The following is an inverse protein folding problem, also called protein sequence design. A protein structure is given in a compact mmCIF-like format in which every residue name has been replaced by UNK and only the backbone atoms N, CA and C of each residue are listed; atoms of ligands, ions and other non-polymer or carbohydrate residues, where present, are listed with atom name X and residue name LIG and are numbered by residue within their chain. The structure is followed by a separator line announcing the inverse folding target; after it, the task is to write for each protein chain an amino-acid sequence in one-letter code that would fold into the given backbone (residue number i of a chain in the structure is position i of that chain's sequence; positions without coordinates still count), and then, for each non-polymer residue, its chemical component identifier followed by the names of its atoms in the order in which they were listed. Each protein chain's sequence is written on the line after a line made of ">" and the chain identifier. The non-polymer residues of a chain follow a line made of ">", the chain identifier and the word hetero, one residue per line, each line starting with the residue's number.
data_IF_869571615955
#
_entry.id   IF_869571615955
#
_cell.length_a   1.000
_cell.length_b   1.000
_cell.length_c   1.000
_cell.angle_alpha   90.00
_cell.angle_beta   90.00
_cell.angle_gamma   90.00
#
_symmetry.space_group_name_H-M   'P 1'
#
loop_
_entity.id
_entity.type
_entity.pdbx_description
1 polymer ?
#
# COMPACT_ATOMS: atom_id res chain seq x y z
N UNK A 1 -1.06 6.88 -15.39
CA UNK A 1 -0.87 7.47 -14.50
C UNK A 1 -0.82 7.09 -13.55
N UNK A 2 -0.53 6.77 -12.67
CA UNK A 2 -1.04 5.97 -11.27
C UNK A 2 -1.78 7.26 -10.37
N UNK A 3 -2.72 6.62 -9.03
CA UNK A 3 -3.04 8.17 -8.22
C UNK A 3 -4.90 8.23 -8.36
N UNK A 4 -5.12 8.26 -7.20
CA UNK A 4 -6.65 8.37 -7.16
C UNK A 4 -6.58 9.82 -6.66
N UNK A 5 -6.85 10.84 -6.89
CA UNK A 5 -6.18 11.04 -7.80
C UNK A 5 -4.72 11.31 -8.23
N UNK A 6 -3.77 11.61 -9.10
CA UNK A 6 -2.70 11.54 -9.26
C UNK A 6 -2.40 12.59 -8.92
N UNK A 7 -0.70 12.84 -8.26
CA UNK A 7 -0.74 14.08 -7.48
C UNK A 7 0.00 15.20 -8.79
N UNK A 8 0.15 16.75 -8.78
CA UNK A 8 -0.11 17.84 -9.75
C UNK A 8 1.07 17.59 -10.59
N UNK A 9 1.95 17.50 -9.83
CA UNK A 9 3.51 17.22 -10.41
C UNK A 9 3.55 16.58 -11.92
N UNK A 10 2.88 15.10 -10.93
CA UNK A 10 2.89 13.93 -12.58
C UNK A 10 1.81 14.53 -13.76
N UNK A 11 0.66 14.95 -13.31
CA UNK A 11 0.04 15.82 -14.08
C UNK A 11 0.14 16.63 -14.81
N UNK A 12 1.61 17.30 -14.61
CA UNK A 12 1.86 18.23 -15.52
C UNK A 12 3.18 18.06 -16.14
N UNK A 13 3.91 17.13 -15.82
CA UNK A 13 4.74 16.69 -16.26
C UNK A 13 4.62 15.73 -17.41
N UNK A 14 3.66 14.55 -17.22
CA UNK A 14 3.33 14.08 -18.16
C UNK A 14 2.62 15.22 -19.76
N UNK A 15 1.40 16.26 -19.65
CA UNK A 15 1.20 17.14 -20.08
C UNK A 15 2.51 17.83 -20.72
N UNK A 16 3.41 18.05 -20.21
CA UNK A 16 4.77 18.79 -20.37
C UNK A 16 5.36 17.97 -21.59
N UNK A 17 5.27 16.59 -21.37
CA UNK A 17 5.54 15.18 -22.18
C UNK A 17 5.14 15.63 -23.94
N UNK A 18 3.73 15.65 -23.29
CA UNK A 18 2.85 15.08 -24.52
C UNK A 18 3.06 16.54 -25.44
N UNK A 19 3.06 17.79 -25.06
CA UNK A 19 3.08 18.86 -25.80
C UNK A 19 4.47 18.80 -26.12
N UNK A 20 5.69 18.36 -25.99
CA UNK A 20 6.95 18.07 -26.57
C UNK A 20 7.33 16.99 -27.50
N UNK A 21 5.51 16.11 -27.77
CA UNK A 21 5.34 15.22 -28.79
C UNK A 21 5.99 13.66 -28.36
N UNK A 22 6.21 13.77 -27.16
CA UNK A 22 6.62 12.69 -26.37
C UNK A 22 5.43 11.87 -26.06
N UNK A 23 4.97 10.75 -26.96
CA UNK A 23 3.93 9.94 -26.75
C UNK A 23 4.24 8.85 -26.41
N UNK A 24 4.00 8.24 -25.13
CA UNK A 24 4.25 6.89 -24.19
C UNK A 24 4.07 5.96 -25.00
N UNK A 25 4.62 4.54 -24.79
CA UNK A 25 4.07 3.48 -25.42
C UNK A 25 2.76 2.83 -24.73
N UNK A 26 2.05 2.39 -25.49
CA UNK A 26 0.41 2.08 -24.84
C UNK A 26 0.59 0.86 -23.71
N UNK A 27 0.45 1.05 -22.57
CA UNK A 27 0.37 0.69 -21.68
C UNK A 27 1.74 1.17 -20.33
N UNK A 28 2.37 1.80 -20.57
CA UNK A 28 3.46 2.29 -20.20
C UNK A 28 2.95 2.83 -18.86
N UNK A 29 3.71 2.70 -17.80
CA UNK A 29 3.19 3.41 -16.41
C UNK A 29 4.33 4.75 -16.54
N UNK A 30 3.67 5.93 -16.21
CA UNK A 30 4.06 7.31 -16.26
C UNK A 30 3.71 7.90 -14.64
N UNK A 31 5.15 8.24 -14.55
CA UNK A 31 5.11 8.91 -13.27
C UNK A 31 4.84 8.30 -12.06
N UNK A 32 5.57 7.39 -12.19
CA UNK A 32 5.80 6.38 -11.12
C UNK A 32 7.26 5.43 -10.92
N UNK A 33 7.97 5.36 -9.78
CA UNK A 33 9.11 4.75 -9.41
C UNK A 33 8.63 3.39 -9.66
N UNK A 34 9.82 2.23 -9.60
CA UNK A 34 9.69 0.74 -9.86
C UNK A 34 9.28 0.51 -8.18
N UNK A 35 10.19 0.89 -7.76
CA UNK A 35 10.18 1.02 -6.04
C UNK A 35 8.90 0.79 -5.62
N UNK A 36 8.45 0.22 -4.19
CA UNK A 36 7.41 0.74 -3.06
C UNK A 36 7.54 1.75 -2.78
N UNK A 37 6.80 2.50 -2.50
CA UNK A 37 5.97 3.84 -1.06
C UNK A 37 7.21 3.02 0.18
N UNK A 38 7.06 1.81 0.73
CA UNK A 38 8.15 1.18 1.84
C UNK A 38 9.62 1.61 1.70
N UNK A 39 10.18 1.68 0.50
CA UNK A 39 11.40 1.70 0.28
C UNK A 39 12.07 3.56 0.04
N UNK A 40 10.84 4.22 -0.03
CA UNK A 40 11.15 5.69 0.01
C UNK A 40 10.64 6.31 1.23
N UNK A 41 10.13 5.42 1.89
CA UNK A 41 9.43 6.17 3.46
C UNK A 41 10.76 6.25 4.52
N UNK A 42 10.52 7.49 5.08
CA UNK A 42 11.31 8.36 6.22
C UNK A 42 11.27 7.44 7.61
N UNK A 43 9.99 7.10 7.48
CA UNK A 43 9.80 6.64 8.79
C UNK A 43 10.84 5.23 9.34
N UNK A 44 10.62 5.63 10.89
CA UNK A 44 11.70 3.75 11.13
C UNK A 44 10.85 3.04 10.74
N UNK A 45 11.26 1.88 10.11
CA UNK A 45 10.98 0.26 10.70
C UNK A 45 11.56 -0.36 11.48
N UNK A 46 10.89 -0.58 12.51
CA UNK A 46 11.27 -1.51 13.78
C UNK A 46 12.04 -2.84 13.07
N UNK A 47 13.06 -2.89 13.70
CA UNK A 47 13.40 -4.56 13.64
C UNK A 47 12.75 -5.53 13.35
N UNK A 48 13.32 -6.72 12.92
CA UNK A 48 12.66 -7.72 12.78
C UNK A 48 11.78 -8.57 14.32
N UNK A 49 12.06 -8.06 15.23
CA UNK A 49 11.87 -8.84 16.59
C UNK A 49 10.30 -7.98 16.83
N UNK A 50 10.21 -7.15 16.12
CA UNK A 50 8.64 -5.79 16.04
C UNK A 50 7.78 -6.69 15.73
N UNK A 51 6.75 -7.29 16.86
CA UNK A 51 5.61 -8.41 16.00
C UNK A 51 4.14 -7.35 16.59
N UNK A 52 2.99 -7.54 15.77
CA UNK A 52 1.79 -6.78 15.63
C UNK A 52 1.10 -8.11 16.25
N UNK A 53 0.06 -7.90 18.13
CA UNK A 53 -1.01 -8.48 18.31
C UNK A 53 -2.24 -8.19 17.67
N UNK A 54 -1.93 -6.67 17.18
CA UNK A 54 -3.24 -6.59 17.27
C UNK A 54 -3.18 -5.19 15.86
N UNK A 55 -4.40 -5.76 15.43
CA UNK A 55 -4.67 -4.10 14.13
C UNK A 55 -5.23 -3.37 14.94
N UNK A 56 -5.21 -2.03 14.66
CA UNK A 56 -5.97 -1.07 15.08
C UNK A 56 -5.96 0.10 13.75
N UNK A 57 -7.32 1.27 13.97
CA UNK A 57 -7.31 1.95 12.91
C UNK A 57 -6.59 3.12 13.35
N UNK A 58 -6.54 3.77 12.31
CA UNK A 58 -5.94 5.47 12.87
C UNK A 58 -6.25 6.41 13.33
N UNK A 59 -7.49 6.61 13.87
CA UNK A 59 -8.06 7.27 14.91
C UNK A 59 -8.30 6.35 16.35
N UNK A 60 -7.75 5.25 16.48
CA UNK A 60 -7.71 4.23 17.87
C UNK A 60 -6.32 4.76 18.22
N UNK A 61 -5.63 5.35 17.78
CA UNK A 61 -3.88 5.13 18.44
C UNK A 61 -3.79 6.34 17.86
N UNK A 62 -2.56 7.31 19.03
CA UNK A 62 -2.06 7.90 18.85
C UNK A 62 -0.40 7.65 18.13
N UNK A 63 -0.57 8.26 17.30
CA UNK A 63 0.28 7.95 16.08
C UNK A 63 1.85 8.68 16.51
N UNK A 64 3.19 7.98 15.84
CA UNK A 64 4.30 8.44 16.47
C UNK A 64 4.56 8.75 14.65
N UNK A 65 5.03 10.13 14.31
CA UNK A 65 5.21 10.64 12.91
C UNK A 65 6.17 9.41 12.46
N UNK A 66 7.35 9.64 13.30
CA UNK A 66 8.58 8.87 13.36
C UNK A 66 8.97 7.38 12.81
N UNK A 67 7.91 6.53 13.48
CA UNK A 67 8.09 5.50 13.21
C UNK A 67 7.09 4.84 12.17
N UNK A 68 7.15 3.55 12.02
CA UNK A 68 6.35 2.77 10.72
C UNK A 68 4.80 2.75 11.60
N UNK A 69 3.88 2.64 10.62
CA UNK A 69 2.61 2.46 10.76
C UNK A 69 2.35 1.12 11.18
N UNK A 70 2.75 0.24 10.27
CA UNK A 70 2.82 -1.36 10.65
C UNK A 70 3.26 -1.93 11.65
N UNK A 71 4.58 -1.02 12.51
CA UNK A 71 4.84 -1.18 13.54
C UNK A 71 4.36 -0.93 15.06
N UNK A 72 3.38 -0.15 14.61
CA UNK A 72 2.57 0.54 15.55
C UNK A 72 1.23 0.09 15.68
N UNK A 73 0.80 -1.34 14.77
CA UNK A 73 -0.26 -1.80 14.14
C UNK A 73 -1.61 -1.15 13.78
N UNK A 74 -0.96 -0.70 13.09
CA UNK A 74 -1.29 0.34 11.83
C UNK A 74 -1.58 -0.32 10.49
N UNK A 75 -2.15 -0.78 9.93
CA UNK A 75 -2.54 -1.26 8.26
C UNK A 75 -1.95 -0.21 7.64
N UNK A 76 -0.68 -0.62 6.59
CA UNK A 76 -0.32 0.74 5.96
C UNK A 76 -0.28 -0.26 4.49
N UNK A 77 -0.60 0.04 3.58
CA UNK A 77 -0.71 -0.28 2.03
C UNK A 77 0.89 -0.10 1.30
N UNK A 78 2.06 0.50 2.48
CA UNK A 78 3.49 1.22 1.65
C UNK A 78 3.91 -0.26 0.84
N UNK A 79 4.11 -1.38 1.16
CA UNK A 79 4.87 -2.02 1.17
C UNK A 79 4.17 -3.03 -0.76
N UNK A 80 2.90 -2.74 -0.66
CA UNK A 80 2.23 -3.60 -1.76
C UNK A 80 2.07 -2.03 -2.58
N UNK A 81 2.87 -0.90 -2.38
CA UNK A 81 2.27 0.50 -3.34
C UNK A 81 3.30 0.56 -3.88
N UNK A 82 3.19 0.82 -5.17
CA UNK A 82 4.58 1.70 -5.75
C UNK A 82 4.70 3.19 -5.35
N UNK A 83 6.09 3.58 -5.19
CA UNK A 83 6.72 5.11 -5.28
C UNK A 83 6.16 5.86 -6.72
N UNK A 84 6.37 7.52 -6.05
CA UNK A 84 6.44 8.22 -7.04
C UNK A 84 5.11 9.21 -6.19
N UNK A 85 4.74 8.78 -5.83
CA UNK A 85 3.95 9.74 -5.51
C UNK A 85 4.10 10.75 -4.48
N UNK A 86 4.90 10.90 -3.54
CA UNK A 86 5.63 12.24 -2.64
C UNK A 86 5.50 11.73 -1.38
N UNK A 87 4.72 10.82 -0.90
CA UNK A 87 4.09 10.03 0.21
C UNK A 87 3.25 11.21 1.27
N UNK A 88 2.66 11.66 0.30
CA UNK A 88 1.50 12.94 0.77
C UNK A 88 0.85 12.66 2.25
N UNK A 89 0.03 11.34 2.20
CA UNK A 89 -0.67 10.31 3.37
C UNK A 89 0.36 10.26 4.15
N UNK A 90 1.55 9.83 3.85
CA UNK A 90 2.58 9.62 5.42
C UNK A 90 3.30 10.40 5.74
N UNK A 91 3.38 11.82 5.11
CA UNK A 91 3.95 13.30 5.51
C UNK A 91 2.67 13.87 6.61
N UNK A 92 1.56 13.61 6.07
CA UNK A 92 0.25 14.04 6.51
C UNK A 92 -0.14 12.81 8.34
N UNK A 93 0.87 12.26 8.20
CA UNK A 93 0.98 11.35 9.40
C UNK A 93 -0.64 10.35 9.38
N UNK A 94 -0.54 9.82 8.40
CA UNK A 94 -1.83 8.55 7.56
C UNK A 94 -1.02 7.97 6.69
N UNK A 95 -1.38 6.48 7.13
CA UNK A 95 -0.55 5.18 6.52
C UNK A 95 -1.41 5.53 4.72
N UNK A 96 -0.48 4.55 4.25
CA UNK A 96 -0.73 4.69 2.86
C UNK A 96 -2.22 3.43 2.37
N UNK A 97 -3.25 4.36 1.68
CA UNK A 97 -4.52 3.60 1.11
C UNK A 97 -4.05 2.62 0.14
N UNK A 98 -2.90 2.97 -0.89
CA UNK A 98 -2.84 1.81 -1.76
C UNK A 98 -3.44 2.76 -3.16
N UNK A 99 -3.72 3.91 -3.12
CA UNK A 99 -4.43 4.60 -4.46
C UNK A 99 -3.13 4.35 -5.66
N UNK A 100 -1.92 4.30 -5.85
CA UNK A 100 -1.40 4.42 -6.88
C UNK A 100 -0.86 2.68 -7.59
N UNK A 101 -1.21 1.87 -7.18
CA UNK A 101 -1.71 0.36 -7.45
C UNK A 101 -0.08 -0.07 -7.42
N UNK A 102 -0.21 -1.27 -7.68
CA UNK A 102 1.09 -2.52 -7.28
C UNK A 102 2.13 -2.02 -8.33
N UNK A 103 3.30 -1.92 -7.17
CA UNK A 103 4.55 -2.31 -8.89
C UNK A 103 4.25 -3.13 -9.69
N UNK A 104 5.35 -3.15 -10.45
CA UNK A 104 5.71 -3.78 -11.81
C UNK A 104 5.82 -5.67 -11.65
N UNK A 105 6.11 -6.09 -10.57
CA UNK A 105 6.64 -7.09 -9.94
C UNK A 105 5.23 -7.31 -9.34
N UNK A 106 4.22 -6.85 -8.76
CA UNK A 106 3.27 -7.56 -8.04
C UNK A 106 1.91 -7.67 -9.03
N UNK A 107 1.73 -9.03 -9.34
CA UNK A 107 0.52 -8.98 -9.98
C UNK A 107 -1.04 -8.82 -9.09
N UNK A 108 -1.07 -9.06 -7.68
CA UNK A 108 -2.33 -8.56 -6.53
C UNK A 108 -1.53 -7.87 -6.16
N UNK A 109 -2.22 -6.70 -5.68
CA UNK A 109 -1.94 -5.82 -4.37
C UNK A 109 -2.35 -6.19 -3.40
N UNK A 110 -3.86 -6.55 -2.99
CA UNK A 110 -4.44 -6.71 -1.92
C UNK A 110 -3.28 -8.51 -1.17
N UNK A 111 -3.21 -9.51 -2.01
CA UNK A 111 -2.61 -10.00 -1.68
C UNK A 111 -0.75 -9.98 -1.35
N UNK A 112 -0.42 -9.13 -2.19
CA UNK A 112 0.95 -8.92 -1.86
C UNK A 112 1.05 -7.93 -0.21
N UNK A 113 0.03 -7.04 0.31
CA UNK A 113 -0.43 -6.51 1.25
C UNK A 113 -0.73 -7.95 2.61
N UNK A 114 -1.34 -8.74 1.72
CA UNK A 114 -1.98 -9.84 3.24
C UNK A 114 -0.77 -10.28 3.55
N UNK A 115 0.28 -10.63 2.88
CA UNK A 115 1.70 -11.16 2.80
C UNK A 115 2.35 -10.49 3.60
N UNK A 116 2.53 -9.03 3.45
CA UNK A 116 3.41 -7.86 3.93
C UNK A 116 3.01 -8.44 5.47
N UNK A 117 1.74 -8.27 5.68
CA UNK A 117 0.95 -7.72 7.31
C UNK A 117 1.18 -8.99 7.96
N UNK A 118 0.89 -10.44 7.47
CA UNK A 118 1.25 -11.46 7.77
C UNK A 118 2.30 -11.99 8.54
N UNK A 119 3.56 -11.49 7.65
CA UNK A 119 4.72 -11.83 8.05
C UNK A 119 5.20 -10.87 9.61
N UNK A 120 4.31 -9.41 9.92
CA UNK A 120 4.70 -9.15 10.92
C UNK A 120 3.72 -9.54 12.13
N UNK A 121 2.65 -10.29 12.35
CA UNK A 121 2.69 -11.61 13.03
C UNK A 121 3.29 -12.68 13.66
N UNK A 122 3.28 -12.66 15.07
CA UNK A 122 4.15 -13.80 15.78
C UNK A 122 3.44 -14.33 16.27
N UNK A 123 3.23 -15.47 15.61
CA UNK A 123 2.37 -16.83 16.45
C UNK A 123 2.37 -17.68 14.95
N UNK A 124 2.24 -19.13 15.22
CA UNK A 124 2.12 -20.03 14.76
C UNK A 124 0.97 -20.76 15.08
N UNK A 125 0.29 -20.53 16.49
CA UNK A 125 -0.80 -20.93 17.03
C UNK A 125 -2.29 -20.25 16.27
N UNK A 126 -2.99 -21.28 15.62
CA UNK A 126 -4.18 -20.54 14.41
C UNK A 126 -5.24 -20.15 15.29
N UNK A 127 -5.43 -20.20 16.60
CA UNK A 127 -6.44 -19.40 17.20
C UNK A 127 -6.00 -17.81 17.40
N UNK A 128 -4.92 -18.19 17.72
CA UNK A 128 -4.24 -16.58 18.54
C UNK A 128 -4.32 -15.71 16.87
N UNK A 129 -3.93 -16.53 15.77
CA UNK A 129 -3.91 -16.34 14.76
C UNK A 129 -5.20 -15.52 13.80
N UNK A 130 -5.90 -16.59 14.30
CA UNK A 130 -7.74 -16.01 13.89
C UNK A 130 -8.09 -14.83 14.76
N UNK A 131 -7.69 -14.52 16.38
CA UNK A 131 -8.30 -13.30 17.06
C UNK A 131 -7.62 -12.63 16.68
N UNK A 132 -5.84 -12.37 16.13
CA UNK A 132 -5.32 -11.26 15.54
C UNK A 132 -6.20 -10.81 13.85
N UNK A 133 -6.06 -11.82 13.31
CA UNK A 133 -6.86 -11.17 11.50
C UNK A 133 -8.37 -10.81 12.09
N UNK A 134 -9.28 -11.33 13.10
CA UNK A 134 -10.65 -10.40 13.34
C UNK A 134 -10.28 -9.11 13.79
N UNK A 135 -9.63 -8.55 14.01
CA UNK A 135 -9.30 -7.32 14.68
C UNK A 135 -9.14 -6.09 13.66
N UNK A 136 -8.30 -7.01 12.20
CA UNK A 136 -9.05 -6.50 10.60
C UNK A 136 -9.96 -5.64 10.40
N UNK A 137 -10.17 -4.60 10.79
CA UNK A 137 -11.59 -3.93 10.35
C UNK A 137 -11.38 -4.00 9.14
N UNK A 138 -12.37 -4.32 8.37
CA UNK A 138 -12.73 -4.51 6.23
C UNK A 138 -11.74 -4.80 5.80
N UNK A 139 -11.49 -6.34 6.26
CA UNK A 139 -10.33 -7.01 5.39
C UNK A 139 -10.09 -6.43 3.68
N UNK A 140 -11.09 -6.81 3.38
CA UNK A 140 -11.69 -6.80 1.77
C UNK A 140 -11.43 -5.34 1.11
N UNK A 141 -12.11 -4.37 2.27
CA UNK A 141 -11.90 -2.54 1.38
C UNK A 141 -10.67 -2.30 1.82
N UNK A 142 -9.91 -3.10 3.44
CA UNK A 142 -8.44 -2.33 3.48
C UNK A 142 -7.72 -2.95 2.44
N UNK A 143 -7.24 -4.24 1.89
CA UNK A 143 -6.76 -4.94 0.96
C UNK A 143 -6.70 -4.55 -0.61
N UNK A 144 -8.21 -4.51 -0.80
CA UNK A 144 -8.67 -4.35 -2.33
C UNK A 144 -9.20 -2.80 -2.38
N UNK A 145 -9.32 -1.70 -1.96
CA UNK A 145 -9.62 -0.72 -2.15
C UNK A 145 -9.84 -0.01 -3.67
N UNK A 146 -8.35 0.21 -4.06
CA UNK A 146 -7.89 0.15 -5.20
C UNK A 146 -7.60 -0.83 -6.01
N UNK A 147 -7.11 -2.03 -6.42
CA UNK A 147 -7.21 -3.23 -6.70
C UNK A 147 -8.16 -4.30 -6.93
N UNK A 148 -9.58 -4.14 -6.64
CA UNK A 148 -10.29 -4.97 -6.68
C UNK A 148 -10.45 -6.07 -8.04
N UNK A 149 -10.58 -4.47 -8.87
CA UNK A 149 -10.85 -4.98 -10.77
C UNK A 149 -9.93 -5.80 -10.77
N UNK A 150 -8.54 -5.56 -10.56
CA UNK A 150 -7.06 -6.22 -11.42
C UNK A 150 -6.72 -7.21 -10.26
N UNK A 151 -7.63 -8.03 -9.09
CA UNK A 151 -7.26 -8.58 -8.86
C UNK A 151 -7.87 -10.31 -8.93
N UNK A 152 -6.92 -11.07 -8.61
CA UNK A 152 -7.18 -12.46 -8.67
C UNK A 152 -9.01 -13.04 -8.20
N UNK A 153 -9.66 -12.12 -6.81
CA UNK A 153 -10.63 -12.17 -6.37
C UNK A 153 -11.62 -12.36 -7.79
N UNK A 154 -11.32 -10.95 -8.74
CA UNK A 154 -12.31 -11.04 -9.64
C UNK A 154 -12.35 -11.97 -10.73
N UNK A 155 -11.26 -13.07 -10.74
CA UNK A 155 -11.24 -14.27 -11.58
C UNK A 155 -11.82 -15.33 -11.20
N UNK A 156 -12.42 -15.47 -9.72
CA UNK A 156 -13.25 -16.34 -9.19
C UNK A 156 -14.69 -16.12 -9.73
N UNK A 157 -14.81 -15.15 -10.12
CA UNK A 157 -16.72 -15.07 -10.33
C UNK A 157 -16.96 -15.96 -11.62
N UNK A 158 -16.08 -16.13 -12.12
CA UNK A 158 -16.34 -16.54 -13.97
C UNK A 158 -16.36 -17.98 -14.16
N UNK A 159 -16.22 -18.63 -13.04
CA UNK A 159 -15.72 -20.09 -13.08
C UNK A 159 -17.01 -20.46 -13.34
#
# INVERSE_FOLDING_TARGET
>A
MPGCPPVVDQIWNVFQALLAGQIPEKGAVIGADAKTNCDVCPREKGGSSQRVKEWKRPHEVELDPDVCFLTQGVICCGPATRAGCGLPCISGNMPCRGCYGPPDDVVDQGAKLLSAIGALVDTDDPEVLGQILDTIADPAGTSYRFGLANSVLSELKYK
#
